data_IF_142919556632
#
_entry.id   IF_142919556632
#
_cell.length_a   1.000
_cell.length_b   1.000
_cell.length_c   1.000
_cell.angle_alpha   90.00
_cell.angle_beta   90.00
_cell.angle_gamma   90.00
#
_symmetry.space_group_name_H-M   'P 1'
#
loop_
_entity.id
_entity.type
_entity.pdbx_description
1 polymer ?
#
# COMPACT_ATOMS: atom_id res chain seq x y z
N UNK A 1 -14.57 9.84 5.57
CA UNK A 1 -13.46 8.54 5.93
C UNK A 1 -12.87 8.26 4.87
N UNK A 2 -11.25 8.29 4.53
CA UNK A 2 -10.64 8.09 3.36
C UNK A 2 -9.89 6.88 4.30
N UNK A 3 -8.93 6.64 3.23
CA UNK A 3 -7.53 5.73 3.25
C UNK A 3 -6.34 6.99 3.51
N UNK A 4 -6.18 6.74 4.01
CA UNK A 4 -4.32 7.73 4.44
C UNK A 4 -3.13 6.38 4.45
N UNK A 5 -2.12 7.10 3.40
CA UNK A 5 -1.06 6.01 2.95
C UNK A 5 0.41 7.47 3.78
N UNK A 6 1.24 6.10 3.93
CA UNK A 6 2.68 6.54 3.86
C UNK A 6 3.56 5.82 3.34
N UNK A 7 3.99 6.17 2.80
CA UNK A 7 5.31 5.47 2.06
C UNK A 7 6.56 6.05 2.85
N UNK A 8 7.76 4.98 3.31
CA UNK A 8 8.69 5.01 4.24
C UNK A 8 9.72 4.93 3.05
N UNK A 9 11.06 5.76 3.21
CA UNK A 9 12.44 4.59 2.47
C UNK A 9 13.54 4.85 3.58
N UNK A 10 14.55 3.78 3.55
CA UNK A 10 15.57 3.48 4.04
C UNK A 10 14.69 2.61 5.64
N UNK A 11 14.13 2.09 5.81
CA UNK A 11 13.35 1.53 7.07
C UNK A 11 14.69 0.58 7.93
N UNK A 12 15.00 0.65 9.14
CA UNK A 12 15.42 -0.16 10.16
C UNK A 12 14.54 -0.52 10.68
N UNK A 13 14.82 -2.00 11.52
CA UNK A 13 14.36 -2.32 12.39
C UNK A 13 14.63 -1.81 13.55
N UNK A 14 13.61 -1.46 14.70
CA UNK A 14 14.34 -0.94 16.15
C UNK A 14 14.51 -2.40 16.45
N UNK A 15 15.30 -2.29 18.30
CA UNK A 15 15.43 -3.05 19.01
C UNK A 15 14.49 -3.05 20.29
N UNK A 16 13.13 -2.36 19.87
CA UNK A 16 12.34 -2.10 20.65
C UNK A 16 10.85 -2.58 20.50
N UNK A 17 9.80 -2.66 21.63
CA UNK A 17 8.66 -3.32 21.89
C UNK A 17 7.51 -2.05 21.96
N UNK A 18 6.18 -2.65 21.72
CA UNK A 18 5.36 -1.46 21.96
C UNK A 18 4.49 -1.49 23.67
N UNK A 19 4.60 -1.00 24.41
CA UNK A 19 4.10 -1.00 25.66
C UNK A 19 2.82 -0.81 25.92
N UNK A 20 2.35 -1.34 27.04
CA UNK A 20 0.70 -1.37 27.19
C UNK A 20 -0.03 0.38 26.94
N UNK A 21 1.05 1.05 26.42
CA UNK A 21 0.12 2.46 26.15
C UNK A 21 0.07 2.72 25.02
N UNK A 22 0.83 1.65 24.09
CA UNK A 22 1.01 1.66 22.55
C UNK A 22 2.22 2.76 22.13
N UNK A 23 3.14 2.85 23.20
CA UNK A 23 4.04 3.75 23.17
C UNK A 23 5.34 2.74 22.70
N UNK A 24 6.42 2.90 21.77
CA UNK A 24 7.71 2.06 21.59
C UNK A 24 8.92 2.55 22.98
N UNK A 25 9.20 1.29 23.11
CA UNK A 25 10.21 1.49 24.46
C UNK A 25 11.31 0.48 23.66
N UNK A 26 12.60 1.34 24.04
CA UNK A 26 13.60 0.03 23.60
C UNK A 26 13.69 -1.05 24.94
N UNK A 27 14.11 -1.78 23.97
CA UNK A 27 14.46 -3.34 24.73
C UNK A 27 15.88 -3.56 25.81
N UNK A 28 16.74 -2.42 25.38
CA UNK A 28 18.04 -2.16 26.29
C UNK A 28 17.62 -1.68 27.55
N UNK A 29 16.60 -0.84 27.77
CA UNK A 29 16.77 -0.10 29.09
C UNK A 29 15.43 0.34 29.65
N UNK A 30 14.14 0.21 28.58
CA UNK A 30 13.08 0.80 28.96
C UNK A 30 12.32 1.90 28.96
N UNK A 31 13.29 2.73 28.16
CA UNK A 31 12.98 3.97 27.53
C UNK A 31 12.27 4.52 26.30
N UNK A 32 11.62 5.01 26.31
CA UNK A 32 10.88 5.49 25.18
C UNK A 32 11.94 5.58 23.81
N UNK A 33 11.27 5.36 22.75
CA UNK A 33 12.17 5.76 21.73
C UNK A 33 11.95 6.94 20.96
N UNK A 34 13.45 7.61 20.95
CA UNK A 34 13.42 9.41 20.86
C UNK A 34 13.15 9.77 19.00
N UNK A 35 13.34 8.47 18.25
CA UNK A 35 13.51 8.46 16.85
C UNK A 35 12.18 8.39 16.40
N UNK A 36 11.79 9.21 15.07
CA UNK A 36 10.54 8.74 14.54
C UNK A 36 10.37 7.13 14.36
N UNK A 37 9.02 6.49 14.55
CA UNK A 37 8.84 5.04 13.88
C UNK A 37 7.23 4.88 13.49
N UNK A 38 7.43 3.43 13.17
CA UNK A 38 5.92 3.04 12.70
C UNK A 38 6.11 1.42 13.26
N UNK A 39 5.07 1.03 13.64
CA UNK A 39 4.80 -0.01 14.49
C UNK A 39 3.91 -0.82 13.05
N UNK A 40 4.99 -2.24 12.66
CA UNK A 40 4.32 -3.19 11.36
C UNK A 40 2.89 -3.95 12.06
N UNK A 41 1.87 -4.32 11.48
CA UNK A 41 0.75 -4.94 11.44
C UNK A 41 0.50 -5.22 10.06
N UNK A 42 0.53 -6.80 10.14
CA UNK A 42 0.43 -7.45 8.94
C UNK A 42 -0.39 -7.73 8.46
N UNK A 43 -1.54 -7.17 7.62
CA UNK A 43 -2.95 -7.51 7.39
C UNK A 43 -2.95 -9.25 7.26
N UNK A 44 -3.76 -9.96 7.55
CA UNK A 44 -3.80 -11.86 7.46
C UNK A 44 -4.30 -12.00 6.53
N UNK A 45 -5.30 -11.10 5.91
CA UNK A 45 -6.43 -11.28 4.29
C UNK A 45 -5.33 -11.12 2.97
N UNK A 46 -3.90 -10.60 3.24
CA UNK A 46 -3.56 -10.21 2.35
C UNK A 46 -2.23 -10.64 2.11
N UNK A 47 -1.41 -12.24 3.08
CA UNK A 47 -0.34 -12.50 2.79
C UNK A 47 0.70 -12.73 1.82
N UNK A 48 2.20 -12.49 2.01
CA UNK A 48 2.62 -11.87 0.24
C UNK A 48 3.30 -10.44 0.45
N UNK A 49 2.34 -9.59 1.32
CA UNK A 49 2.55 -8.11 0.69
C UNK A 49 3.67 -7.07 1.36
N UNK A 50 4.14 -8.16 2.57
CA UNK A 50 4.97 -7.37 3.09
C UNK A 50 6.21 -8.68 3.99
N UNK A 51 6.27 -9.46 3.63
CA UNK A 51 7.46 -10.74 3.60
C UNK A 51 8.80 -10.50 4.19
N UNK A 52 8.88 -9.28 4.33
CA UNK A 52 10.63 -8.93 4.61
C UNK A 52 10.05 -7.94 5.94
N UNK A 53 8.97 -7.33 6.58
CA UNK A 53 8.98 -6.85 7.61
C UNK A 53 8.12 -7.98 8.79
N UNK A 54 8.37 -7.87 9.45
CA UNK A 54 8.18 -8.74 11.11
C UNK A 54 7.27 -8.29 11.63
N UNK A 55 6.09 -8.79 11.94
CA UNK A 55 5.03 -8.29 12.16
C UNK A 55 4.70 -7.65 14.14
N UNK A 56 4.41 -6.54 14.36
CA UNK A 56 4.50 -6.48 15.59
C UNK A 56 5.64 -5.51 16.09
N UNK A 57 7.16 -5.81 14.54
CA UNK A 57 7.87 -5.22 15.12
C UNK A 57 8.19 -3.35 15.07
N UNK A 58 9.19 -2.89 15.57
CA UNK A 58 9.00 -1.11 15.60
C UNK A 58 10.04 -1.14 14.54
N UNK A 59 9.92 0.00 13.63
CA UNK A 59 11.31 0.45 12.81
C UNK A 59 11.01 1.93 12.52
N UNK A 60 12.25 2.46 12.47
CA UNK A 60 12.57 4.13 11.88
C UNK A 60 12.84 3.68 10.64
N UNK A 61 12.83 5.31 9.86
CA UNK A 61 13.10 5.48 8.51
C UNK A 61 13.77 6.77 8.93
N UNK A 62 14.38 7.34 6.94
CA UNK A 62 14.83 8.39 6.69
C UNK A 62 14.29 9.09 6.41
N UNK A 63 13.53 8.97 5.46
CA UNK A 63 12.19 10.24 4.85
C UNK A 63 10.74 9.40 5.19
N UNK A 64 9.41 10.29 4.88
CA UNK A 64 8.52 9.23 4.81
C UNK A 64 7.80 10.83 3.82
N UNK A 65 6.68 10.17 3.04
CA UNK A 65 5.73 10.81 2.02
C UNK A 65 4.08 10.43 2.81
N UNK A 66 3.04 11.25 2.74
CA UNK A 66 1.81 10.85 2.87
C UNK A 66 0.97 11.32 2.09
N UNK A 67 -0.73 10.51 1.76
CA UNK A 67 -1.33 11.00 0.79
C UNK A 67 -2.61 10.54 1.39
N UNK A 68 -3.58 11.17 1.23
CA UNK A 68 -4.86 10.72 1.84
C UNK A 68 -6.02 10.68 0.35
N UNK A 69 -6.65 9.81 0.48
CA UNK A 69 -7.86 9.78 -1.00
C UNK A 69 -9.20 9.29 0.05
N UNK A 70 -9.89 9.67 -0.26
CA UNK A 70 -11.37 8.82 -0.07
C UNK A 70 -12.04 7.95 -0.52
N UNK A 71 -12.67 6.88 0.19
CA UNK A 71 -12.47 5.68 0.11
C UNK A 71 -13.55 5.34 -1.39
N UNK A 72 -14.41 5.91 -1.44
CA UNK A 72 -15.28 5.75 -2.70
C UNK A 72 -14.16 6.37 -3.98
N UNK A 73 -13.47 7.21 -3.53
CA UNK A 73 -12.74 7.83 -4.80
C UNK A 73 -11.24 6.55 -4.94
N UNK A 74 -10.83 6.29 -4.27
CA UNK A 74 -9.90 5.34 -4.30
C UNK A 74 -10.14 3.76 -4.81
N UNK A 75 -11.93 3.30 -4.80
CA UNK A 75 -11.98 2.42 -5.34
C UNK A 75 -12.30 2.34 -6.45
N UNK A 76 -12.89 3.77 -7.06
CA UNK A 76 -13.06 4.12 -8.70
C UNK A 76 -12.02 4.05 -9.48
N UNK A 77 -10.83 5.05 -8.96
CA UNK A 77 -9.49 4.71 -9.15
C UNK A 77 -8.63 3.52 -9.44
N UNK A 78 -8.96 2.47 -8.56
CA UNK A 78 -8.48 1.48 -8.47
C UNK A 78 -9.39 0.32 -9.58
N UNK A 79 -10.20 0.38 -9.81
CA UNK A 79 -11.48 -0.09 -10.83
C UNK A 79 -10.86 1.07 -12.33
N UNK A 80 -10.42 1.68 -12.40
CA UNK A 80 -10.04 2.73 -13.63
C UNK A 80 -8.57 2.18 -13.95
N UNK A 81 -7.51 1.72 -12.84
CA UNK A 81 -6.28 0.96 -12.93
C UNK A 81 -6.54 -0.53 -13.46
N UNK A 82 -7.18 -1.21 -13.03
CA UNK A 82 -7.60 -2.14 -13.45
C UNK A 82 -7.94 -2.69 -15.03
N UNK A 83 -9.13 -1.83 -15.37
CA UNK A 83 -9.42 -1.32 -16.95
C UNK A 83 -8.08 -1.18 -17.44
N UNK A 84 -7.63 -0.11 -17.89
CA UNK A 84 -6.22 0.34 -17.82
C UNK A 84 -5.06 -0.51 -18.23
N UNK A 85 -4.80 -2.05 -16.86
CA UNK A 85 -4.47 -2.85 -17.22
C UNK A 85 -4.78 -3.99 -17.92
N UNK A 86 -5.96 -3.86 -18.32
CA UNK A 86 -6.45 -4.69 -19.30
C UNK A 86 -7.15 -6.20 -18.30
N UNK A 87 -7.81 -6.06 -17.37
CA UNK A 87 -8.43 -6.82 -16.34
C UNK A 87 -9.77 -6.99 -17.32
N UNK A 88 -10.56 -8.14 -17.19
CA UNK A 88 -11.61 -8.30 -17.89
C UNK A 88 -12.50 -7.96 -16.63
N UNK A 89 -13.98 -7.58 -16.99
CA UNK A 89 -15.07 -7.50 -15.81
C UNK A 89 -15.31 -8.57 -15.16
N UNK A 90 -15.46 -8.45 -13.95
CA UNK A 90 -15.62 -9.66 -13.28
C UNK A 90 -16.62 -9.42 -11.99
N UNK A 91 -17.42 -10.53 -11.40
CA UNK A 91 -17.87 -10.41 -10.85
C UNK A 91 -17.74 -10.61 -9.42
N UNK A 92 -18.18 -9.59 -8.42
CA UNK A 92 -17.63 -9.61 -6.68
C UNK A 92 -18.98 -9.14 -5.57
N UNK A 93 -18.73 -9.47 -4.88
CA UNK A 93 -19.82 -9.71 -3.60
C UNK A 93 -19.67 -8.67 -2.70
N UNK A 94 -20.11 -7.36 -2.92
CA UNK A 94 -19.68 -6.20 -1.70
C UNK A 94 -21.28 -6.22 -0.23
N UNK A 95 -20.82 -5.57 0.19
CA UNK A 95 -21.95 -4.96 1.29
C UNK A 95 -23.32 -4.79 1.11
N UNK A 96 -23.26 -4.31 -0.38
CA UNK A 96 -24.36 -3.43 -1.30
C UNK A 96 -25.06 -4.56 -2.22
N UNK A 97 -24.37 -6.00 -2.18
CA UNK A 97 -24.78 -6.85 -3.40
C UNK A 97 -23.57 -6.96 -4.30
N UNK A 98 -23.99 -8.15 -5.07
CA UNK A 98 -23.17 -8.70 -6.49
C UNK A 98 -23.34 -6.88 -7.74
N UNK A 99 -21.71 -6.99 -7.66
CA UNK A 99 -21.62 -5.74 -9.00
C UNK A 99 -20.36 -6.35 -9.86
N UNK A 100 -20.26 -6.11 -10.89
CA UNK A 100 -19.60 -6.45 -11.91
C UNK A 100 -18.75 -5.29 -12.74
N UNK A 101 -17.49 -5.45 -12.28
CA UNK A 101 -16.52 -4.35 -12.56
C UNK A 101 -14.93 -4.71 -13.27
N UNK A 102 -14.11 -4.14 -13.57
CA UNK A 102 -12.63 -4.86 -13.75
C UNK A 102 -12.44 -4.94 -12.38
N UNK A 103 -12.28 -3.81 -11.66
CA UNK A 103 -11.75 -4.47 -10.00
C UNK A 103 -12.29 -5.56 -9.36
N UNK A 104 -13.68 -6.33 -10.06
CA UNK A 104 -13.99 -7.76 -9.57
C UNK A 104 -13.14 -8.55 -10.32
N UNK A 105 -12.61 -8.00 -11.81
CA UNK A 105 -11.90 -8.70 -12.75
C UNK A 105 -10.22 -9.09 -11.91
N UNK A 106 -10.25 -8.38 -11.50
CA UNK A 106 -8.72 -8.48 -10.18
C UNK A 106 -8.64 -9.16 -9.21
N UNK A 107 -9.99 -9.06 -8.39
CA UNK A 107 -10.24 -10.18 -7.51
C UNK A 107 -10.47 -11.47 -7.33
N UNK A 108 -10.86 -11.86 -8.99
CA UNK A 108 -10.75 -13.14 -9.78
C UNK A 108 -9.48 -13.85 -10.74
N UNK A 109 -8.20 -12.85 -10.27
CA UNK A 109 -7.17 -12.83 -10.64
C UNK A 109 -6.24 -13.64 -9.32
N UNK A 110 -5.15 -13.85 -10.15
CA UNK A 110 -4.22 -14.70 -8.92
C UNK A 110 -2.79 -14.06 -9.19
N UNK A 111 -2.76 -12.89 -10.54
CA UNK A 111 -1.79 -12.32 -10.47
C UNK A 111 -1.82 -11.29 -11.93
N UNK A 112 -1.06 -10.15 -11.81
CA UNK A 112 -1.07 -9.22 -13.23
C UNK A 112 -0.22 -7.95 -12.91
N UNK A 113 -0.22 -6.60 -13.66
CA UNK A 113 -0.19 -5.57 -13.35
C UNK A 113 -1.25 -4.84 -12.08
N UNK A 114 -0.49 -4.51 -11.49
CA UNK A 114 -0.92 -3.94 -10.53
C UNK A 114 -2.10 -4.69 -9.36
N UNK A 115 -1.45 -6.24 -9.43
CA UNK A 115 -2.60 -7.11 -8.95
C UNK A 115 -2.64 -6.71 -7.45
N UNK A 116 -1.19 -6.85 -6.69
CA UNK A 116 -0.79 -6.26 -5.39
C UNK A 116 -1.08 -4.92 -4.60
N UNK A 117 -1.30 -4.05 -5.26
CA UNK A 117 -2.08 -2.27 -4.61
C UNK A 117 -3.80 -3.17 -5.22
N UNK A 118 -4.29 -3.54 -6.47
CA UNK A 118 -5.76 -3.62 -6.23
C UNK A 118 -6.44 -4.36 -5.43
N UNK A 119 -5.69 -5.52 -5.14
CA UNK A 119 -6.36 -6.75 -4.32
C UNK A 119 -5.51 -6.54 -3.36
N UNK A 120 -5.54 -5.14 -2.34
CA UNK A 120 -5.35 -5.67 -1.05
C UNK A 120 -6.37 -4.48 -0.15
N UNK A 121 -6.34 -4.39 0.95
CA UNK A 121 -6.98 -3.44 1.95
C UNK A 121 -7.00 -2.45 1.45
N UNK A 122 -8.01 -1.47 1.63
CA UNK A 122 -8.26 -0.45 1.59
C UNK A 122 -8.14 0.66 3.07
N UNK A 123 -8.03 -0.52 3.98
CA UNK A 123 -7.86 0.54 5.15
C UNK A 123 -6.66 0.34 6.74
N UNK A 124 -6.20 -0.75 6.23
CA UNK A 124 -4.81 -1.10 6.62
C UNK A 124 -3.58 -1.92 6.32
N UNK A 125 -2.38 -2.28 6.90
CA UNK A 125 -1.54 -3.04 6.18
C UNK A 125 -0.22 -2.58 5.52
N UNK A 126 0.93 -3.40 5.37
CA UNK A 126 1.67 -2.68 4.82
C UNK A 126 2.08 -3.46 3.06
N UNK A 127 2.64 -3.09 2.49
CA UNK A 127 3.11 -3.20 1.40
C UNK A 127 4.47 -3.09 1.39
N UNK A 128 5.46 -4.28 1.63
CA UNK A 128 6.68 -4.29 1.46
C UNK A 128 8.03 -3.64 0.59
N UNK A 129 8.89 -3.86 0.42
CA UNK A 129 10.27 -3.15 -0.17
C UNK A 129 9.71 -3.96 -2.05
N UNK A 130 9.75 -5.42 -1.84
CA UNK A 130 9.87 -6.04 -2.69
C UNK A 130 8.69 -6.49 -3.43
N UNK A 131 7.09 -6.01 -3.02
CA UNK A 131 6.03 -5.71 -3.62
C UNK A 131 6.25 -4.39 -4.43
N UNK A 132 6.63 -3.65 -3.56
CA UNK A 132 6.80 -2.09 -4.11
C UNK A 132 7.90 -1.74 -5.33
N UNK A 133 9.00 -2.66 -5.76
CA UNK A 133 9.86 -2.74 -6.82
C UNK A 133 8.87 -2.89 -8.01
N UNK A 134 8.60 -4.59 -7.42
CA UNK A 134 7.34 -4.93 -8.51
C UNK A 134 5.66 -3.83 -8.98
N UNK A 135 5.32 -3.16 -8.05
CA UNK A 135 4.50 -2.72 -8.39
C UNK A 135 5.25 -0.81 -9.36
N UNK A 136 6.22 -0.56 -9.03
CA UNK A 136 6.99 0.77 -9.61
C UNK A 136 7.07 0.57 -11.15
N UNK A 137 7.71 -1.03 -11.13
CA UNK A 137 8.00 -1.18 -12.64
C UNK A 137 6.21 -1.10 -13.89
N UNK A 138 5.59 -1.87 -12.66
CA UNK A 138 3.96 -1.70 -13.37
C UNK A 138 3.70 -0.16 -13.73
N UNK A 139 4.04 0.59 -12.75
CA UNK A 139 3.71 1.56 -13.03
C UNK A 139 4.57 2.62 -14.13
N UNK A 140 5.60 2.73 -14.16
CA UNK A 140 6.20 3.11 -15.36
C UNK A 140 6.13 2.39 -16.76
N UNK A 141 5.52 0.68 -16.78
CA UNK A 141 5.34 0.09 -17.99
C UNK A 141 4.20 0.82 -18.74
N UNK A 142 3.07 0.87 -17.48
CA UNK A 142 1.77 1.79 -17.70
C UNK A 142 1.26 3.29 -17.83
N UNK A 143 2.78 4.20 -17.84
CA UNK A 143 2.82 5.57 -17.36
C UNK A 143 2.16 6.32 -18.26
N UNK A 144 2.28 5.97 -19.78
CA UNK A 144 2.02 6.86 -21.01
C UNK A 144 0.16 6.17 -21.05
N UNK A 145 -0.24 5.66 -21.18
CA UNK A 145 -1.42 4.66 -21.12
C UNK A 145 -2.19 5.36 -19.40
N UNK A 146 -1.90 5.61 -18.94
CA UNK A 146 -2.40 6.31 -17.63
C UNK A 146 -2.39 7.53 -17.78
N UNK A 147 -1.58 8.38 -18.29
CA UNK A 147 -1.30 9.92 -18.66
C UNK A 147 -2.73 10.36 -20.09
N UNK A 148 -3.32 9.56 -20.60
CA UNK A 148 -4.12 9.39 -21.64
C UNK A 148 -5.81 9.25 -21.26
N UNK A 149 -5.71 9.07 -20.07
CA UNK A 149 -7.06 8.46 -19.10
C UNK A 149 -7.95 9.77 -18.89
N UNK A 150 -7.24 10.91 -17.83
CA UNK A 150 -7.32 12.05 -17.64
C UNK A 150 -6.59 12.73 -16.82
N UNK A 151 -6.66 14.02 -16.30
CA UNK A 151 -6.25 14.81 -14.86
C UNK A 151 -6.14 14.27 -14.12
N UNK A 152 -7.38 13.92 -13.31
CA UNK A 152 -8.09 13.10 -11.98
C UNK A 152 -7.06 12.13 -11.49
N UNK A 153 -7.20 10.98 -12.43
CA UNK A 153 -6.85 9.82 -12.61
C UNK A 153 -5.05 9.64 -12.70
N UNK A 154 -4.48 10.83 -13.59
CA UNK A 154 -3.23 10.72 -13.58
C UNK A 154 -2.67 11.84 -12.46
N UNK A 155 -3.39 12.25 -11.53
CA UNK A 155 -2.84 12.35 -10.36
C UNK A 155 -2.33 11.75 -9.57
N UNK A 156 -3.67 10.84 -9.19
CA UNK A 156 -3.51 10.01 -8.03
C UNK A 156 -2.47 8.75 -8.52
N UNK A 157 -2.74 8.53 -9.88
CA UNK A 157 -1.34 7.91 -10.33
C UNK A 157 0.03 8.19 -10.29
N UNK A 158 0.27 9.68 -10.35
CA UNK A 158 1.72 10.21 -10.20
C UNK A 158 2.22 9.80 -8.51
N UNK A 159 1.34 10.27 -7.62
CA UNK A 159 1.24 10.04 -6.45
C UNK A 159 1.97 8.65 -5.93
N UNK A 160 1.00 7.79 -5.92
CA UNK A 160 1.01 6.27 -6.16
C UNK A 160 2.66 6.07 -6.66
N UNK A 161 2.87 6.17 -7.86
CA UNK A 161 4.16 6.05 -8.77
C UNK A 161 5.02 6.29 -7.56
N UNK A 162 5.28 7.67 -7.12
CA UNK A 162 6.14 8.42 -6.34
C UNK A 162 6.66 7.64 -5.19
N UNK A 163 5.10 7.00 -4.34
CA UNK A 163 5.32 6.11 -3.32
C UNK A 163 5.74 4.81 -3.34
N UNK A 164 5.64 4.38 -4.42
CA UNK A 164 6.24 3.11 -5.30
C UNK A 164 7.84 3.35 -5.10
N UNK A 165 8.27 4.62 -5.62
CA UNK A 165 9.44 4.91 -5.91
C UNK A 165 10.32 4.99 -4.18
N UNK A 166 9.64 5.48 -3.36
CA UNK A 166 10.27 5.78 -2.59
C UNK A 166 10.27 4.60 -1.65
N UNK A 167 9.31 3.60 -1.38
CA UNK A 167 8.96 2.74 -0.81
C UNK A 167 9.81 1.37 -1.26
N UNK A 168 10.14 1.46 -3.08
CA UNK A 168 11.57 0.40 -3.25
C UNK A 168 12.73 0.57 -3.00
N UNK A 169 12.89 1.50 -2.25
CA UNK A 169 14.30 2.43 -2.08
C UNK A 169 14.82 1.62 -0.19
N UNK A 170 14.36 0.39 -0.20
CA UNK A 170 14.79 -0.41 1.24
C UNK A 170 13.31 0.06 2.27
N UNK A 171 12.31 0.33 1.85
CA UNK A 171 11.13 0.83 1.93
C UNK A 171 9.74 0.56 2.00
N UNK A 172 8.37 0.68 2.58
CA UNK A 172 6.95 0.46 2.41
C UNK A 172 6.50 1.52 2.63
N UNK A 173 5.19 0.43 2.13
CA UNK A 173 3.67 1.84 2.49
C UNK A 173 2.58 1.19 3.12
N UNK A 174 2.44 1.68 4.14
CA UNK A 174 1.71 1.87 5.58
C UNK A 174 0.16 2.24 5.00
N UNK A 175 -1.13 1.80 5.42
CA UNK A 175 -2.32 1.96 5.18
C UNK A 175 -3.07 2.21 6.26
N UNK A 176 -3.25 3.21 6.58
CA UNK A 176 -4.03 3.78 7.99
C UNK A 176 -5.02 4.88 8.34
#
# INVERSE_FOLDING_TARGET
>A
MGLDITAYSNIKRLDAHLNDAGEAVNNSNGEEVEEYYFHVWKNPSFPGRADELVDGAVYTYEDCTGHGVGYGGYYWWRNELAEMAGYPVGEYESGHGKEASHFGGVLNSDSGPFYELINFSDCEGFIGTAVATKLLADFKTFHHKAEEIGDRFFEQYKHWQSAMEMASNNGCISFH
#
